data_IF_769529549052
#
_entry.id   IF_769529549052
#
_cell.length_a   1.000
_cell.length_b   1.000
_cell.length_c   1.000
_cell.angle_alpha   90.00
_cell.angle_beta   90.00
_cell.angle_gamma   90.00
#
_symmetry.space_group_name_H-M   'P 1'
#
loop_
_entity.id
_entity.type
_entity.pdbx_description
1 polymer ?
#
# COMPACT_ATOMS: atom_id res chain seq x y z
N UNK A 1 -13.89 -34.14 28.71
CA UNK A 1 -12.31 -33.69 28.69
C UNK A 1 -12.47 -32.30 27.80
N UNK A 2 -12.39 -30.94 28.48
CA UNK A 2 -12.13 -30.19 28.26
C UNK A 2 -11.10 -29.48 27.38
N UNK A 3 -11.18 -29.57 25.43
CA UNK A 3 -10.26 -28.39 25.04
C UNK A 3 -10.07 -27.47 25.12
N UNK A 4 -9.33 -26.82 26.26
CA UNK A 4 -8.92 -25.27 26.23
C UNK A 4 -8.68 -25.28 24.89
N UNK A 5 -10.00 -23.85 24.53
CA UNK A 5 -9.47 -23.26 23.54
C UNK A 5 -8.39 -21.83 23.94
N UNK A 6 -7.19 -21.77 23.95
CA UNK A 6 -5.89 -21.57 24.53
C UNK A 6 -6.06 -20.23 23.16
N UNK A 7 -6.87 -19.23 23.73
CA UNK A 7 -6.69 -17.99 21.80
C UNK A 7 -5.01 -17.61 22.30
N UNK A 8 -4.51 -17.84 20.95
CA UNK A 8 -2.84 -17.57 20.82
C UNK A 8 -3.05 -16.28 20.92
N UNK A 9 -2.31 -15.89 22.21
CA UNK A 9 -1.67 -14.31 21.81
C UNK A 9 -0.77 -14.31 20.65
N UNK A 10 -1.29 -13.29 19.78
CA UNK A 10 -0.31 -13.18 18.71
C UNK A 10 1.00 -11.80 19.08
N UNK A 11 1.96 -12.66 18.25
CA UNK A 11 3.57 -11.80 18.51
C UNK A 11 3.44 -10.44 18.29
N UNK A 12 3.99 -9.52 19.17
CA UNK A 12 4.32 -7.90 18.66
C UNK A 12 5.20 -8.42 17.18
N UNK A 13 5.07 -7.01 16.65
CA UNK A 13 5.37 -6.40 15.39
C UNK A 13 7.11 -6.73 15.02
N UNK A 14 7.84 -6.58 16.10
CA UNK A 14 9.40 -6.46 16.15
C UNK A 14 9.75 -8.45 16.16
N UNK A 15 8.94 -9.21 17.13
CA UNK A 15 9.25 -10.66 17.13
C UNK A 15 8.90 -11.02 15.85
N UNK A 16 8.00 -10.78 15.37
CA UNK A 16 7.71 -11.42 13.91
C UNK A 16 9.13 -10.83 12.55
N UNK A 17 9.44 -9.75 12.56
CA UNK A 17 10.33 -9.07 11.93
C UNK A 17 11.62 -10.19 12.17
N UNK A 18 11.98 -10.07 13.38
CA UNK A 18 13.10 -11.03 13.74
C UNK A 18 13.28 -12.43 13.20
N UNK A 19 12.31 -13.45 13.66
CA UNK A 19 11.60 -14.51 12.92
C UNK A 19 11.76 -14.38 11.27
N UNK A 20 11.31 -13.49 10.57
CA UNK A 20 11.63 -13.10 9.00
C UNK A 20 13.27 -13.30 8.60
N UNK A 21 13.99 -12.19 9.69
CA UNK A 21 15.64 -12.35 9.46
C UNK A 21 16.30 -13.91 10.02
N UNK A 22 15.90 -14.60 10.90
CA UNK A 22 16.18 -16.05 11.26
C UNK A 22 15.86 -17.27 9.66
N UNK A 23 14.95 -16.41 9.17
CA UNK A 23 14.58 -17.49 8.05
C UNK A 23 13.55 -18.51 8.68
N UNK A 24 13.17 -17.99 9.63
CA UNK A 24 12.25 -19.13 10.34
C UNK A 24 10.50 -18.71 9.88
N UNK A 25 10.52 -20.03 9.13
CA UNK A 25 8.96 -20.25 8.44
C UNK A 25 7.67 -19.70 9.56
N UNK A 26 7.77 -20.04 10.63
CA UNK A 26 6.80 -19.24 11.77
C UNK A 26 6.58 -17.71 11.92
N UNK A 27 7.55 -16.92 11.26
CA UNK A 27 7.20 -15.53 10.43
C UNK A 27 6.17 -15.54 9.88
N UNK A 28 5.73 -16.34 8.65
CA UNK A 28 4.65 -16.36 7.69
C UNK A 28 3.21 -16.46 9.12
N UNK A 29 3.36 -17.66 9.09
CA UNK A 29 2.18 -18.26 10.08
C UNK A 29 1.81 -17.25 11.14
N UNK A 30 2.73 -16.65 12.08
CA UNK A 30 2.55 -15.55 12.54
C UNK A 30 2.07 -13.96 12.00
N UNK A 31 2.76 -13.62 10.89
CA UNK A 31 2.00 -12.81 9.85
C UNK A 31 0.85 -13.00 9.62
N UNK A 32 0.06 -14.17 9.10
CA UNK A 32 -0.66 -14.48 8.64
C UNK A 32 -2.43 -14.80 9.59
N UNK A 33 -1.39 -15.30 10.72
CA UNK A 33 -2.35 -15.16 12.11
C UNK A 33 -2.72 -13.76 12.58
N UNK A 34 -2.27 -12.39 12.65
CA UNK A 34 -2.28 -11.68 12.88
C UNK A 34 -2.82 -10.68 12.02
N UNK A 35 -2.47 -10.66 10.69
CA UNK A 35 -2.77 -9.80 9.53
C UNK A 35 -3.76 -10.36 8.53
N UNK A 36 -3.88 -11.46 8.56
CA UNK A 36 -4.36 -11.98 7.55
C UNK A 36 -6.12 -11.28 7.19
N UNK A 37 -6.72 -11.37 7.54
CA UNK A 37 -8.08 -10.75 7.75
C UNK A 37 -8.23 -9.12 7.09
N UNK A 38 -6.77 -8.70 7.64
CA UNK A 38 -6.92 -7.09 7.24
C UNK A 38 -5.86 -7.10 5.73
N UNK A 39 -5.21 -7.80 5.48
CA UNK A 39 -4.82 -7.89 3.88
C UNK A 39 -5.50 -8.53 3.03
N UNK A 40 -6.18 -9.42 3.55
CA UNK A 40 -7.65 -9.99 3.00
C UNK A 40 -8.40 -8.63 2.40
N UNK A 41 -8.91 -7.89 3.07
CA UNK A 41 -9.87 -6.76 3.03
C UNK A 41 -9.17 -5.91 2.00
N UNK A 42 -7.74 -5.02 2.07
CA UNK A 42 -6.91 -4.87 1.13
C UNK A 42 -7.02 -5.24 -0.46
N UNK A 43 -6.53 -6.13 -0.13
CA UNK A 43 -6.41 -7.22 -1.36
C UNK A 43 -8.08 -7.32 -2.46
N UNK A 44 -8.84 -7.92 -1.40
CA UNK A 44 -10.39 -7.51 -1.78
C UNK A 44 -10.81 -6.41 -2.49
N UNK A 45 -10.29 -5.02 -1.69
CA UNK A 45 -10.79 -3.72 -1.88
C UNK A 45 -10.41 -3.36 -3.74
N UNK A 46 -9.17 -3.96 -3.98
CA UNK A 46 -8.65 -3.99 -5.18
C UNK A 46 -9.18 -4.49 -6.33
N UNK A 47 -9.25 -6.15 -6.44
CA UNK A 47 -9.38 -6.87 -7.19
C UNK A 47 -11.01 -7.43 -7.21
N UNK A 48 -11.95 -6.99 -6.25
CA UNK A 48 -13.15 -7.49 -6.23
C UNK A 48 -13.68 -8.90 -6.14
N UNK A 49 -12.26 -10.24 -6.17
CA UNK A 49 -13.05 -11.37 -6.12
C UNK A 49 -11.99 -12.26 -5.04
N UNK A 50 -12.73 -13.00 -4.73
CA UNK A 50 -11.98 -13.92 -3.18
C UNK A 50 -10.80 -14.49 -4.08
N UNK A 51 -11.16 -15.51 -5.12
CA UNK A 51 -9.65 -16.34 -5.43
C UNK A 51 -8.36 -15.42 -5.74
N UNK A 52 -8.58 -14.68 -6.46
CA UNK A 52 -7.66 -13.24 -7.12
C UNK A 52 -7.04 -12.40 -5.45
N UNK A 53 -7.54 -12.27 -4.78
CA UNK A 53 -7.52 -11.65 -3.42
C UNK A 53 -6.88 -12.55 -2.21
N UNK A 54 -7.34 -14.14 -2.62
CA UNK A 54 -6.38 -15.09 -1.46
C UNK A 54 -4.88 -15.19 -2.52
N UNK A 55 -4.85 -15.33 -3.59
CA UNK A 55 -3.78 -15.35 -4.44
C UNK A 55 -2.92 -14.26 -4.40
N UNK A 56 -3.35 -12.91 -4.26
CA UNK A 56 -2.63 -11.74 -3.58
C UNK A 56 -1.96 -12.13 -2.62
N UNK A 57 -2.66 -12.64 -1.66
CA UNK A 57 -1.99 -12.86 -0.19
C UNK A 57 -0.72 -13.86 -0.15
N UNK A 58 -0.96 -14.67 -0.62
CA UNK A 58 -0.24 -15.94 -1.08
C UNK A 58 1.41 -15.31 -1.13
N UNK A 59 1.32 -14.21 -2.34
CA UNK A 59 2.20 -13.60 -3.30
C UNK A 59 2.42 -12.37 -2.34
N UNK A 60 2.05 -12.03 -1.19
CA UNK A 60 2.43 -11.04 -0.44
C UNK A 60 3.30 -11.90 0.63
N UNK A 61 2.74 -13.02 1.18
CA UNK A 61 3.92 -13.53 2.11
C UNK A 61 5.30 -13.87 1.53
N UNK A 62 4.83 -14.34 0.08
CA UNK A 62 6.16 -14.29 -0.54
C UNK A 62 7.17 -13.33 -0.86
N UNK A 63 6.37 -12.31 -1.20
CA UNK A 63 7.38 -11.04 -1.32
C UNK A 63 7.81 -10.49 0.30
N UNK A 64 7.35 -10.73 1.09
CA UNK A 64 7.92 -10.34 2.33
C UNK A 64 8.76 -11.50 2.86
N UNK A 65 8.49 -12.58 2.37
CA UNK A 65 9.49 -13.47 2.92
C UNK A 65 10.97 -13.21 2.01
N UNK A 66 10.87 -12.61 0.77
CA UNK A 66 12.19 -12.60 -0.14
C UNK A 66 12.48 -11.23 0.11
N UNK A 67 12.25 -10.03 0.91
CA UNK A 67 12.59 -8.46 0.90
C UNK A 67 13.00 -8.59 2.68
N UNK A 68 12.48 -9.84 3.86
CA UNK A 68 13.19 -9.53 4.67
C UNK A 68 14.00 -10.77 5.40
N UNK A 69 15.30 -10.77 5.07
CA UNK A 69 16.12 -9.67 5.07
C UNK A 69 16.19 -8.98 3.30
N UNK A 70 17.44 -8.25 2.54
CA UNK A 70 17.65 -6.85 4.20
C UNK A 70 16.90 -5.83 4.30
N UNK A 71 15.64 -5.98 4.00
CA UNK A 71 15.03 -4.75 4.48
C UNK A 71 14.59 -5.20 6.16
N UNK A 72 14.60 -4.01 6.62
CA UNK A 72 13.79 -3.75 7.96
C UNK A 72 13.05 -3.18 8.32
N UNK A 73 11.61 -3.38 8.05
CA UNK A 73 10.26 -2.16 8.06
C UNK A 73 10.51 -1.98 9.75
N UNK A 74 10.39 -0.04 9.98
CA UNK A 74 10.08 0.44 10.82
C UNK A 74 8.57 -0.25 11.67
N UNK A 75 7.88 -0.28 11.01
CA UNK A 75 6.07 -0.74 11.10
C UNK A 75 5.58 -1.58 9.82
N UNK A 76 5.92 -2.92 10.57
CA UNK A 76 5.66 -4.29 9.71
C UNK A 76 4.17 -3.98 9.14
N UNK A 77 2.94 -3.35 9.75
CA UNK A 77 1.95 -3.52 9.49
C UNK A 77 1.57 -2.64 7.69
N UNK A 78 2.56 -1.15 8.16
CA UNK A 78 2.78 -0.55 7.14
C UNK A 78 3.39 -1.43 5.77
N UNK A 79 4.32 -2.11 5.94
CA UNK A 79 5.21 -2.84 4.85
C UNK A 79 4.39 -3.63 4.55
N UNK A 80 3.71 -4.32 5.35
CA UNK A 80 2.67 -5.86 4.65
C UNK A 80 1.35 -4.85 3.66
N UNK A 81 0.86 -3.76 3.79
CA UNK A 81 -0.20 -3.35 3.04
C UNK A 81 0.50 -2.73 1.87
N UNK A 82 1.26 -2.19 1.93
CA UNK A 82 2.47 -1.92 1.00
C UNK A 82 2.52 -2.81 -0.17
N UNK A 83 3.09 -3.96 -0.10
CA UNK A 83 3.13 -4.78 -0.58
C UNK A 83 2.32 -5.54 -1.56
N UNK A 84 0.89 -5.90 -0.34
CA UNK A 84 -0.35 -6.51 -0.47
C UNK A 84 -0.87 -5.75 -1.52
N UNK A 85 -0.94 -4.49 -1.59
CA UNK A 85 -1.15 -3.14 -2.59
C UNK A 85 -1.02 -3.51 -3.70
N UNK A 86 0.49 -3.07 -3.70
CA UNK A 86 0.95 -3.76 -5.20
C UNK A 86 0.86 -4.60 -5.76
N UNK A 87 0.71 -5.80 -5.37
CA UNK A 87 0.37 -6.66 -5.30
C UNK A 87 -1.34 -6.94 -6.43
N UNK A 88 -1.96 -6.77 -5.35
CA UNK A 88 -3.25 -6.64 -6.00
C UNK A 88 -3.62 -5.33 -7.32
N UNK A 89 -3.12 -4.47 -7.41
CA UNK A 89 -3.28 -3.51 -8.28
C UNK A 89 -2.57 -4.23 -9.27
N UNK A 90 -1.77 -4.60 -9.52
CA UNK A 90 -0.69 -5.44 -10.48
C UNK A 90 -2.00 -6.41 -10.61
N UNK A 91 -2.33 -7.44 -9.88
CA UNK A 91 -3.37 -8.36 -10.48
C UNK A 91 -4.33 -7.83 -11.46
N UNK A 92 -4.98 -6.63 -11.07
CA UNK A 92 -6.13 -6.06 -11.33
C UNK A 92 -5.76 -5.71 -12.66
N UNK A 93 -4.87 -4.94 -13.06
CA UNK A 93 -4.68 -4.49 -14.35
C UNK A 93 -4.10 -5.71 -15.34
N UNK A 94 -3.94 -7.05 -14.83
CA UNK A 94 -3.83 -7.94 -15.04
C UNK A 94 -5.16 -8.52 -15.81
N UNK A 95 -6.06 -8.53 -15.41
CA UNK A 95 -7.34 -9.41 -15.44
C UNK A 95 -8.26 -8.26 -16.20
N UNK A 96 -7.89 -6.74 -15.66
CA UNK A 96 -9.51 -5.82 -16.56
C UNK A 96 -8.59 -5.31 -17.94
N UNK A 97 -7.62 -5.44 -17.92
CA UNK A 97 -6.83 -5.10 -19.58
C UNK A 97 -7.30 -3.64 -19.58
N UNK A 98 -8.01 -3.08 -18.48
CA UNK A 98 -8.03 -1.68 -18.42
C UNK A 98 -6.91 -0.58 -17.63
N UNK A 99 -6.20 0.25 -17.94
CA UNK A 99 -4.81 0.91 -17.49
C UNK A 99 -5.48 2.03 -16.22
N UNK A 100 -6.79 2.33 -16.07
CA UNK A 100 -7.49 3.30 -15.29
C UNK A 100 -7.73 2.56 -13.59
N UNK A 101 -6.77 3.27 -12.83
CA UNK A 101 -7.91 2.93 -11.28
C UNK A 101 -8.57 3.42 -10.97
N UNK A 102 -9.35 2.81 -10.63
CA UNK A 102 -10.81 3.19 -10.22
C UNK A 102 -10.67 4.55 -9.36
N UNK A 103 -11.75 5.62 -9.21
CA UNK A 103 -11.57 6.26 -8.31
C UNK A 103 -12.02 5.49 -6.59
N UNK A 104 -12.31 4.59 -6.51
CA UNK A 104 -12.54 4.16 -5.21
C UNK A 104 -11.26 3.88 -4.59
N UNK A 105 -10.31 3.14 -5.33
CA UNK A 105 -8.56 3.15 -4.87
C UNK A 105 -8.38 3.96 -4.43
N UNK A 106 -8.54 5.29 -4.62
CA UNK A 106 -7.90 6.41 -3.98
C UNK A 106 -8.68 6.83 -2.42
N UNK A 107 -9.65 6.47 -1.92
CA UNK A 107 -10.66 6.15 -0.71
C UNK A 107 -8.90 5.91 0.50
N UNK A 108 -8.39 4.57 0.08
CA UNK A 108 -7.82 3.89 0.96
C UNK A 108 -5.94 4.32 0.54
N UNK A 109 -5.99 5.79 0.52
CA UNK A 109 -4.81 6.75 1.15
C UNK A 109 -5.14 7.29 2.60
N UNK A 110 -6.07 7.23 2.77
CA UNK A 110 -6.64 8.04 4.32
C UNK A 110 -6.46 6.98 4.95
N UNK A 111 -6.78 5.27 4.89
CA UNK A 111 -6.19 4.04 5.64
C UNK A 111 -5.04 3.73 5.71
N UNK A 112 -4.07 4.15 4.80
CA UNK A 112 -2.35 4.22 5.04
C UNK A 112 -1.73 4.69 6.15
N UNK A 113 -2.92 6.43 6.12
CA UNK A 113 -2.30 6.95 7.27
C UNK A 113 -3.08 7.12 8.81
N UNK A 114 -4.01 6.42 8.91
CA UNK A 114 -4.11 5.56 9.97
C UNK A 114 -2.97 5.02 10.31
N UNK A 115 -2.17 4.47 9.61
CA UNK A 115 -1.06 3.66 10.10
C UNK A 115 0.50 4.29 9.94
N UNK A 116 0.87 5.26 9.41
CA UNK A 116 1.87 6.37 9.60
C UNK A 116 1.25 7.13 10.72
N UNK A 117 0.68 7.51 11.11
CA UNK A 117 0.47 8.06 12.32
C UNK A 117 0.40 7.79 13.79
N UNK A 118 1.58 5.95 14.19
CA UNK A 118 1.15 5.73 14.86
C UNK A 118 2.69 5.48 15.76
N UNK A 119 3.75 7.39 15.27
CA UNK A 119 4.51 8.05 15.82
C UNK A 119 4.06 9.55 16.02
N UNK A 120 3.73 9.88 17.56
CA UNK A 120 3.97 11.00 17.93
C UNK A 120 3.71 12.47 17.30
N UNK A 121 2.97 12.62 16.06
CA UNK A 121 1.90 13.64 15.87
C UNK A 121 0.23 13.55 15.91
N UNK A 122 -0.03 14.38 16.39
CA UNK A 122 -1.83 13.97 16.81
C UNK A 122 -2.43 13.75 15.27
N UNK A 123 -3.16 12.45 16.31
CA UNK A 123 -4.11 11.83 15.14
C UNK A 123 -4.91 12.33 14.07
N UNK A 124 -5.00 13.79 14.31
CA UNK A 124 -6.22 14.58 13.44
C UNK A 124 -5.63 15.12 12.68
N UNK A 125 -4.42 15.77 12.72
CA UNK A 125 -3.64 16.56 11.54
C UNK A 125 -3.44 15.48 10.24
N UNK A 126 -2.84 14.37 10.60
CA UNK A 126 -2.50 13.19 9.39
C UNK A 126 -3.34 12.96 8.94
N UNK A 127 -4.86 12.62 9.53
CA UNK A 127 -6.05 12.14 8.63
C UNK A 127 -6.72 13.53 8.18
N UNK A 128 -6.10 14.30 8.24
CA UNK A 128 -7.33 15.67 7.67
C UNK A 128 -6.23 15.74 6.41
N UNK A 129 -5.14 15.44 6.64
CA UNK A 129 -4.17 15.71 5.38
C UNK A 129 -4.26 14.65 4.43
N UNK A 130 -4.59 13.57 4.95
CA UNK A 130 -4.86 12.07 4.03
C UNK A 130 -6.53 12.47 3.30
N UNK A 131 -7.09 13.14 3.57
CA UNK A 131 -8.72 13.21 3.19
C UNK A 131 -7.90 14.27 2.10
N UNK A 132 -7.43 15.67 2.03
CA UNK A 132 -6.66 16.71 1.22
C UNK A 132 -5.97 15.80 -0.05
N UNK A 133 -5.24 15.08 0.27
CA UNK A 133 -4.11 14.45 -0.61
C UNK A 133 -5.25 13.03 -1.39
N UNK A 134 -6.25 12.88 -0.87
CA UNK A 134 -7.10 11.95 -1.79
C UNK A 134 -8.00 12.54 -2.23
N UNK A 135 -8.90 13.15 -1.48
CA UNK A 135 -9.43 14.27 -2.64
C UNK A 135 -8.95 15.41 -3.76
N UNK A 136 -7.56 15.59 -3.69
CA UNK A 136 -6.66 16.19 -4.66
C UNK A 136 -6.75 14.94 -5.87
N UNK A 137 -6.04 13.85 -5.58
CA UNK A 137 -5.40 12.68 -6.36
C UNK A 137 -6.97 12.47 -6.81
N UNK A 138 -8.21 12.46 -6.82
CA UNK A 138 -9.55 12.02 -7.04
C UNK A 138 -9.62 12.65 -8.05
N UNK A 139 -9.62 14.22 -8.01
CA UNK A 139 -9.95 15.62 -8.84
C UNK A 139 -8.82 15.22 -10.16
N UNK A 140 -7.47 14.68 -10.08
CA UNK A 140 -6.75 14.37 -11.00
C UNK A 140 -7.53 13.77 -12.42
N UNK A 141 -7.02 14.90 -13.75
CA UNK A 141 -6.42 14.51 -14.60
C UNK A 141 -6.58 12.33 -14.83
N UNK A 142 -7.22 11.28 -15.43
CA UNK A 142 -7.32 10.09 -15.32
C UNK A 142 -5.23 9.86 -15.66
N UNK A 143 -4.78 10.00 -16.59
CA UNK A 143 -3.66 10.04 -16.94
C UNK A 143 -2.87 10.14 -16.01
N UNK A 144 -2.60 11.24 -15.24
CA UNK A 144 -1.97 11.93 -13.90
C UNK A 144 -1.98 11.31 -12.60
N UNK A 145 -3.71 10.80 -12.69
CA UNK A 145 -4.17 10.05 -11.38
C UNK A 145 -3.48 8.45 -11.62
N UNK A 146 -3.04 8.15 -12.37
CA UNK A 146 -2.68 6.57 -12.86
C UNK A 146 -1.11 7.04 -12.62
N UNK A 147 -0.50 7.68 -13.16
CA UNK A 147 0.81 8.13 -12.75
C UNK A 147 1.31 8.59 -11.28
N UNK A 148 0.69 9.39 -10.61
CA UNK A 148 0.39 9.36 -9.17
C UNK A 148 0.66 7.90 -8.81
N UNK A 149 -0.62 6.95 -8.81
CA UNK A 149 -1.04 5.85 -8.07
C UNK A 149 -0.03 4.82 -8.30
N UNK A 150 0.56 4.93 -9.76
CA UNK A 150 1.37 3.78 -9.86
C UNK A 150 2.96 3.83 -9.11
N UNK A 151 2.91 5.85 -9.34
CA UNK A 151 4.22 5.99 -8.79
C UNK A 151 4.41 5.84 -7.21
N UNK A 152 3.52 6.23 -6.29
CA UNK A 152 3.50 6.40 -5.20
C UNK A 152 2.92 5.29 -4.32
N UNK A 153 1.40 4.90 -4.72
CA UNK A 153 0.97 4.06 -4.59
C UNK A 153 1.50 2.20 -4.96
N UNK A 154 1.65 2.32 -5.92
CA UNK A 154 2.20 0.84 -6.71
C UNK A 154 3.74 0.76 -6.58
N UNK A 155 4.30 1.62 -6.38
CA UNK A 155 5.83 1.57 -6.07
C UNK A 155 6.84 1.02 -7.51
N UNK A 156 5.71 1.74 -8.66
CA UNK A 156 6.28 1.49 -9.94
C UNK A 156 7.33 2.50 -10.40
N UNK A 157 8.43 2.22 -11.13
CA UNK A 157 9.67 2.37 -11.80
C UNK A 157 9.15 3.42 -12.77
N UNK A 158 9.64 4.89 -12.65
CA UNK A 158 9.56 5.56 -14.11
C UNK A 158 9.37 5.16 -15.82
N UNK A 159 10.45 4.01 -15.30
CA UNK A 159 10.57 3.21 -16.36
C UNK A 159 9.11 2.43 -16.86
N UNK A 160 8.83 1.89 -16.04
CA UNK A 160 7.17 1.15 -16.17
C UNK A 160 6.07 1.90 -16.29
N UNK A 161 6.22 3.30 -15.65
CA UNK A 161 5.08 3.68 -15.70
C UNK A 161 5.77 4.40 -17.65
N UNK A 162 6.21 4.98 -17.75
CA UNK A 162 6.46 5.13 -19.27
C UNK A 162 6.09 4.34 -20.41
N UNK A 163 6.48 3.06 -20.04
CA UNK A 163 6.28 1.94 -20.73
C UNK A 163 4.53 1.36 -20.83
N UNK A 164 3.91 1.55 -19.53
CA UNK A 164 2.63 1.37 -19.79
C UNK A 164 2.19 2.31 -20.09
N UNK A 165 2.38 3.76 -20.34
CA UNK A 165 1.40 4.70 -20.64
C UNK A 165 2.12 4.93 -22.26
N UNK A 166 3.54 4.05 -23.11
CA UNK A 166 3.64 4.66 -24.37
C UNK A 166 3.80 6.09 -24.47
N UNK A 167 5.36 6.42 -23.31
CA UNK A 167 5.39 7.45 -23.57
C UNK A 167 7.11 7.87 -22.87
N UNK A 168 7.43 8.85 -23.03
CA UNK A 168 8.93 8.94 -22.66
C UNK A 168 8.97 9.05 -21.13
N UNK A 169 10.34 8.27 -20.37
CA UNK A 169 10.59 8.50 -18.90
C UNK A 169 10.58 10.18 -18.57
N UNK A 170 11.02 10.97 -19.49
CA UNK A 170 11.30 12.67 -19.70
C UNK A 170 9.45 13.33 -18.94
N UNK A 171 8.84 12.73 -20.14
CA UNK A 171 7.31 12.80 -19.97
C UNK A 171 6.42 12.78 -18.44
N UNK A 172 7.16 11.36 -17.86
CA UNK A 172 6.76 10.81 -16.44
C UNK A 172 6.67 12.00 -15.32
N UNK A 173 8.34 11.85 -15.72
CA UNK A 173 9.49 12.80 -14.79
C UNK A 173 8.48 14.31 -14.82
N UNK A 174 8.68 14.92 -15.57
CA UNK A 174 7.37 16.23 -15.92
C UNK A 174 6.23 16.31 -14.86
N UNK A 175 5.26 15.28 -15.54
CA UNK A 175 3.68 15.08 -14.95
C UNK A 175 4.19 14.86 -13.42
N UNK A 176 5.06 13.81 -13.18
CA UNK A 176 5.23 13.51 -11.50
C UNK A 176 6.09 14.98 -10.47
N UNK A 177 6.51 16.07 -10.92
CA UNK A 177 6.68 17.24 -10.94
C UNK A 177 5.48 18.16 -10.73
N UNK A 178 4.93 18.14 -11.63
CA UNK A 178 3.81 19.12 -11.84
C UNK A 178 2.87 18.37 -11.04
N UNK A 179 2.36 17.21 -10.56
CA UNK A 179 1.70 16.60 -9.97
C UNK A 179 1.80 17.04 -8.15
N UNK A 180 3.38 16.97 -8.06
CA UNK A 180 4.09 17.09 -6.61
C UNK A 180 3.63 18.55 -6.36
N UNK A 181 4.10 19.61 -7.35
CA UNK A 181 3.96 21.24 -7.27
C UNK A 181 2.64 21.51 -6.76
N UNK A 182 1.74 20.98 -7.36
CA UNK A 182 0.44 21.03 -7.32
C UNK A 182 -0.51 20.65 -6.04
N UNK A 183 -0.14 19.59 -5.69
CA UNK A 183 -0.02 19.07 -4.33
C UNK A 183 0.34 20.08 -3.34
N UNK A 184 1.48 19.93 -3.36
CA UNK A 184 2.78 20.87 -2.90
C UNK A 184 1.74 22.43 -2.33
N UNK A 185 1.43 23.13 -3.40
CA UNK A 185 0.45 24.58 -3.16
C UNK A 185 -1.40 24.25 -2.65
N UNK A 186 -1.21 23.02 -2.76
CA UNK A 186 -2.84 22.53 -2.11
C UNK A 186 -2.79 22.49 -0.28
N UNK A 187 -1.79 21.76 -0.07
CA UNK A 187 -1.49 21.33 1.20
C UNK A 187 -1.09 22.85 1.73
N UNK A 188 -0.46 23.89 1.31
CA UNK A 188 0.42 25.13 1.78
C UNK A 188 -0.95 25.78 1.67
N UNK A 189 -2.26 26.09 0.78
CA UNK A 189 -3.56 26.23 1.26
C UNK A 189 -4.55 25.90 1.97
N UNK A 190 -4.23 24.84 2.36
CA UNK A 190 -4.61 24.04 3.74
C UNK A 190 -4.05 24.22 4.64
N UNK A 191 -2.66 25.32 5.29
CA UNK A 191 -2.19 25.42 6.14
C UNK A 191 -0.80 24.26 6.72
N UNK A 192 -0.57 23.69 5.60
CA UNK A 192 0.24 22.49 6.14
C UNK A 192 2.02 23.37 5.94
N UNK A 193 2.60 23.22 6.09
CA UNK A 193 4.12 23.71 6.05
C UNK A 193 4.90 22.47 5.46
N UNK A 194 4.88 22.09 4.36
CA UNK A 194 5.98 21.69 3.60
C UNK A 194 7.10 21.86 2.91
#
# INVERSE_FOLDING_TARGET
MNFGNSRKIPLNDSEIVNLYWERNEKAIEETDYKYRKYLFSVAYNAVHDKLDSEECLNDTYLAVWNAIPPTKPNVLKAFLITVTRRIAIKRYYSISRKRVIPSEMTVSLSELEDFLASGESTDSDFRQAGEIISDFVRRLPERRRFIFMSRYYVFDSVNTIASDLNVSRSTVNKELAAIRNALKEKLESEGYLI
#
